data_IF_709888406315
#
_entry.id   IF_709888406315
#
_cell.length_a   1.000
_cell.length_b   1.000
_cell.length_c   1.000
_cell.angle_alpha   90.00
_cell.angle_beta   90.00
_cell.angle_gamma   90.00
#
_symmetry.space_group_name_H-M   'P 1'
#
loop_
_entity.id
_entity.type
_entity.pdbx_description
1 polymer ?
#
# COMPACT_ATOMS: atom_id res chain seq x y z
N UNK A 1 -3.19 -14.36 -6.97
CA UNK A 1 -3.85 -13.45 -6.53
C UNK A 1 -3.63 -12.88 -4.36
N UNK A 2 -3.23 -14.07 -4.00
CA UNK A 2 -2.59 -13.79 -2.39
C UNK A 2 -1.60 -13.07 -2.25
N UNK A 3 -0.79 -13.63 -3.24
CA UNK A 3 1.11 -12.44 -3.51
C UNK A 3 0.41 -11.20 -3.72
N UNK A 4 -0.18 -10.34 -4.41
CA UNK A 4 -0.75 -9.12 -4.51
C UNK A 4 -1.14 -8.60 -3.19
N UNK A 5 -2.13 -8.98 -2.40
CA UNK A 5 -2.70 -8.52 -1.09
C UNK A 5 -1.31 -8.54 -0.52
N UNK A 6 -0.21 -9.09 -0.58
CA UNK A 6 0.67 -9.22 0.64
C UNK A 6 1.41 -7.73 0.82
N UNK A 7 1.78 -7.29 -0.46
CA UNK A 7 2.77 -6.55 -1.16
C UNK A 7 2.09 -5.45 -1.07
N UNK A 8 0.54 -5.18 -1.74
CA UNK A 8 -0.22 -4.24 -0.57
C UNK A 8 -0.11 -3.61 0.45
N UNK A 9 -0.41 -4.78 1.17
CA UNK A 9 0.10 -5.07 2.69
C UNK A 9 1.17 -4.37 3.29
N UNK A 10 2.47 -4.43 2.55
CA UNK A 10 3.95 -4.06 2.79
C UNK A 10 3.61 -2.88 2.36
N UNK A 11 3.60 -1.92 1.28
CA UNK A 11 3.12 -0.52 0.60
C UNK A 11 2.65 0.03 1.65
N UNK A 12 1.37 -0.05 2.67
CA UNK A 12 0.66 0.48 3.53
C UNK A 12 1.41 0.45 4.67
N UNK A 13 2.55 -0.28 5.14
CA UNK A 13 2.70 -0.72 6.34
C UNK A 13 4.05 -0.20 6.59
N UNK A 14 4.57 -0.09 5.18
CA UNK A 14 6.34 0.68 5.23
C UNK A 14 5.62 2.40 5.25
N UNK A 15 4.68 2.63 4.17
CA UNK A 15 4.14 4.28 3.93
C UNK A 15 3.61 4.32 5.83
N UNK A 16 3.23 3.85 6.12
CA UNK A 16 2.77 4.16 7.79
C UNK A 16 4.20 3.93 8.90
N UNK A 17 5.12 3.45 8.56
CA UNK A 17 6.33 3.55 9.42
C UNK A 17 7.02 4.79 9.04
N UNK A 18 7.19 5.10 7.81
CA UNK A 18 7.88 6.10 7.40
C UNK A 18 7.06 7.38 8.06
N UNK A 19 5.90 7.67 7.99
CA UNK A 19 5.46 9.03 8.36
C UNK A 19 5.18 8.91 10.04
N UNK A 20 5.30 8.10 10.89
CA UNK A 20 5.35 7.66 12.05
C UNK A 20 6.91 7.93 12.81
N UNK A 21 7.64 7.54 11.92
CA UNK A 21 9.60 7.92 12.01
C UNK A 21 9.73 9.53 11.92
N UNK A 22 9.23 9.89 10.62
CA UNK A 22 8.83 11.57 10.44
C UNK A 22 8.23 12.05 11.47
N UNK A 23 7.12 11.71 12.00
CA UNK A 23 6.34 12.70 13.73
C UNK A 23 6.85 12.65 14.47
N UNK A 24 7.73 11.47 14.91
CA UNK A 24 8.43 11.16 16.29
C UNK A 24 9.68 12.04 15.97
N UNK A 25 10.37 12.33 14.56
CA UNK A 25 11.23 13.07 14.20
C UNK A 25 11.12 14.79 14.09
N UNK A 26 9.52 15.02 14.56
CA UNK A 26 8.93 16.17 14.92
C UNK A 26 8.72 16.69 13.25
N UNK A 27 8.59 16.53 11.93
CA UNK A 27 8.93 16.56 10.15
C UNK A 27 7.47 16.49 10.09
N UNK A 28 7.17 17.15 8.95
CA UNK A 28 5.92 17.07 8.09
C UNK A 28 5.60 16.34 7.98
N UNK A 29 4.00 15.34 7.51
CA UNK A 29 3.75 14.15 7.18
C UNK A 29 3.89 14.20 5.61
N UNK A 30 4.26 13.10 5.30
CA UNK A 30 4.20 13.39 3.37
C UNK A 30 2.83 12.81 2.51
N UNK A 31 3.10 14.10 1.80
CA UNK A 31 1.29 13.88 0.81
C UNK A 31 1.95 12.73 -0.63
N UNK A 32 0.92 12.28 -0.78
CA UNK A 32 0.87 11.12 -1.83
C UNK A 32 1.41 11.28 -2.62
N UNK A 33 1.83 12.69 -3.37
CA UNK A 33 2.96 12.89 -4.28
C UNK A 33 4.30 12.13 -3.99
N UNK A 34 4.75 12.39 -2.45
CA UNK A 34 5.98 11.84 -1.95
C UNK A 34 5.61 10.51 -1.55
N UNK A 35 5.07 9.97 -0.96
CA UNK A 35 5.07 8.65 -0.86
C UNK A 35 5.21 7.92 -2.03
N UNK A 36 4.43 8.28 -3.25
CA UNK A 36 4.82 7.65 -4.90
C UNK A 36 5.91 7.44 -4.97
N UNK A 37 6.97 8.80 -4.67
CA UNK A 37 8.54 8.83 -5.28
C UNK A 37 9.18 7.55 -3.94
N UNK A 38 8.60 7.46 -3.01
CA UNK A 38 9.23 6.41 -1.96
C UNK A 38 9.07 5.08 -2.40
N UNK A 39 7.34 5.14 -3.12
CA UNK A 39 7.26 3.87 -3.75
C UNK A 39 8.02 3.44 -4.49
N UNK A 40 8.21 4.37 -5.29
CA UNK A 40 9.23 4.45 -7.04
C UNK A 40 10.66 3.97 -6.70
N UNK A 41 11.17 4.62 -5.11
CA UNK A 41 12.60 3.93 -4.75
C UNK A 41 12.30 2.22 -3.99
N UNK A 42 11.34 1.97 -3.80
CA UNK A 42 11.33 0.75 -3.13
C UNK A 42 10.88 -0.11 -3.89
N UNK A 43 10.54 0.10 -4.82
CA UNK A 43 10.09 -1.06 -6.34
C UNK A 43 11.70 -1.10 -7.20
N UNK A 44 12.61 -0.15 -7.01
CA UNK A 44 13.90 0.07 -7.62
C UNK A 44 14.91 -0.49 -6.00
N UNK A 45 14.33 -0.52 -5.15
CA UNK A 45 15.28 -1.28 -3.95
C UNK A 45 15.56 -2.99 -3.98
N UNK A 46 17.07 -3.18 -3.60
CA UNK A 46 17.77 -4.54 -3.84
C UNK A 46 16.69 -5.46 -2.96
N UNK A 47 16.26 -4.91 -1.93
CA UNK A 47 15.82 -5.43 -0.76
C UNK A 47 14.27 -5.99 -1.02
N UNK A 48 13.87 -5.30 -1.83
CA UNK A 48 12.28 -5.52 -2.59
C UNK A 48 12.36 -5.67 -3.45
N UNK A 49 13.21 -6.72 -4.31
CA UNK A 49 12.52 -7.24 -5.90
C UNK A 49 11.42 -7.45 -5.84
N UNK A 50 10.65 -8.05 -5.89
CA UNK A 50 9.38 -8.82 -5.64
C UNK A 50 8.32 -7.04 -5.81
N UNK A 51 8.48 -6.39 -5.47
CA UNK A 51 7.66 -5.25 -5.56
C UNK A 51 7.64 -4.57 -7.02
N UNK A 52 8.74 -4.86 -7.45
CA UNK A 52 8.91 -4.65 -9.08
C UNK A 52 8.13 -4.91 -10.11
N UNK A 53 7.79 -6.53 -9.53
CA UNK A 53 6.88 -7.66 -10.12
C UNK A 53 5.12 -7.30 -10.23
N UNK A 54 5.04 -6.45 -8.94
CA UNK A 54 3.67 -6.02 -8.57
C UNK A 54 3.12 -5.16 -9.48
N UNK A 55 1.83 -5.49 -9.63
CA UNK A 55 0.68 -4.40 -10.50
C UNK A 55 0.56 -2.67 -9.94
N UNK A 56 1.43 -1.86 -10.45
CA UNK A 56 1.54 -0.31 -9.69
C UNK A 56 0.20 0.02 -9.19
N UNK A 57 -0.96 -0.16 -10.04
CA UNK A 57 -2.09 0.80 -9.19
C UNK A 57 -2.30 0.17 -8.41
N UNK A 58 -2.78 -0.88 -7.65
CA UNK A 58 -2.93 -1.24 -6.38
C UNK A 58 -2.04 -1.23 -5.34
N UNK A 59 -0.84 -1.02 -5.74
CA UNK A 59 0.07 -0.10 -4.59
C UNK A 59 0.00 1.29 -4.33
N UNK A 60 -0.29 2.08 -5.64
CA UNK A 60 -0.76 3.04 -5.78
C UNK A 60 -1.88 3.81 -4.53
N UNK A 61 -2.66 2.64 -4.75
CA UNK A 61 -3.99 2.98 -4.34
C UNK A 61 -3.82 2.62 -2.34
N UNK A 62 -2.84 1.45 -2.25
CA UNK A 62 -2.87 1.33 -0.64
C UNK A 62 -2.36 2.99 -0.40
N UNK A 63 -1.69 3.49 -1.03
CA UNK A 63 -0.52 4.79 -0.33
C UNK A 63 -1.93 5.70 -0.07
N UNK A 64 -3.05 5.86 -1.14
CA UNK A 64 -4.20 6.91 -1.14
C UNK A 64 -4.53 6.31 -0.21
N UNK A 65 -5.23 5.22 0.01
CA UNK A 65 -5.72 4.96 1.13
C UNK A 65 -5.13 4.75 2.35
N UNK A 66 -4.12 4.96 2.71
CA UNK A 66 -3.26 5.49 3.95
C UNK A 66 -3.58 7.19 4.26
N UNK A 67 -2.95 7.92 2.47
CA UNK A 67 -3.41 9.08 3.05
C UNK A 67 -5.20 9.66 3.53
N UNK A 68 -5.90 9.03 3.13
CA UNK A 68 -6.96 9.18 3.20
C UNK A 68 -7.18 8.62 4.46
N UNK A 69 -7.00 7.41 5.94
CA UNK A 69 -6.95 7.23 6.60
C UNK A 69 -5.74 8.55 7.73
N UNK A 70 -4.88 8.80 7.61
CA UNK A 70 -4.96 9.72 7.94
C UNK A 70 -5.41 11.10 8.31
N UNK A 71 -5.70 11.56 6.60
CA UNK A 71 -6.97 12.67 6.52
C UNK A 71 -8.79 12.22 7.56
N UNK A 72 -8.87 11.14 7.50
CA UNK A 72 -9.66 10.87 8.71
C UNK A 72 -9.58 11.29 10.05
N UNK A 73 -8.27 10.83 10.36
CA UNK A 73 -7.62 10.55 11.84
C UNK A 73 -7.63 12.21 12.19
N UNK A 74 -6.97 13.42 10.98
CA UNK A 74 -6.72 14.52 11.80
C UNK A 74 -8.91 15.14 11.33
N UNK A 75 -9.61 14.72 10.42
CA UNK A 75 -10.35 14.89 11.18
C UNK A 75 -11.40 14.69 11.83
N UNK A 76 -11.01 14.04 12.95
CA UNK A 76 -11.81 12.98 14.11
C UNK A 76 -12.44 12.23 13.71
N UNK A 77 -12.67 11.80 12.38
CA UNK A 77 -13.87 11.11 12.26
C UNK A 77 -13.16 9.13 12.40
N UNK A 78 -11.69 9.54 12.54
CA UNK A 78 -11.43 7.50 12.80
C UNK A 78 -10.55 7.86 13.57
N UNK A 79 -9.99 6.69 13.55
CA UNK A 79 -8.55 6.62 15.12
C UNK A 79 -7.12 6.30 14.30
N UNK A 80 -6.11 6.42 14.73
CA UNK A 80 -5.36 6.52 14.05
C UNK A 80 -4.63 5.48 13.20
N UNK A 81 -4.40 5.47 11.88
CA UNK A 81 -3.69 4.18 11.27
C UNK A 81 -2.83 3.19 11.58
N UNK A 82 -3.78 1.71 11.68
CA UNK A 82 -2.60 1.00 12.45
C UNK A 82 -1.98 0.27 11.54
N UNK A 83 -0.79 -0.43 11.56
CA UNK A 83 -0.16 -1.58 10.63
C UNK A 83 -1.37 -2.50 10.17
N UNK A 84 -1.19 -2.95 9.42
CA UNK A 84 -2.04 -4.07 8.68
C UNK A 84 -2.06 -5.34 8.87
N UNK A 85 -2.48 -6.41 9.28
CA UNK A 85 -2.05 -7.51 9.54
C UNK A 85 -2.19 -8.49 8.54
N UNK A 86 -1.65 -10.04 8.59
CA UNK A 86 -2.26 -11.16 7.36
C UNK A 86 -3.54 -11.30 7.52
N UNK A 87 -4.23 -12.12 7.12
CA UNK A 87 -5.23 -12.66 7.50
C UNK A 87 -6.41 -11.59 8.06
N UNK A 88 -6.26 -10.52 7.88
CA UNK A 88 -7.19 -9.72 8.79
C UNK A 88 -7.38 -8.35 7.59
N UNK A 89 -8.56 -8.37 6.82
CA UNK A 89 -8.86 -7.72 5.78
C UNK A 89 -7.75 -7.91 4.47
N UNK A 90 -7.65 -8.60 4.34
CA UNK A 90 -6.57 -8.94 2.88
C UNK A 90 -7.60 -8.93 1.48
N UNK A 91 -7.55 -7.77 1.14
CA UNK A 91 -7.88 -7.00 0.01
C UNK A 91 -7.84 -5.97 -0.56
N UNK A 92 -7.76 -6.02 -1.91
CA UNK A 92 -6.52 -4.93 -2.97
C UNK A 92 -7.69 -4.73 -3.95
N UNK A 93 -7.85 -3.27 -4.09
CA UNK A 93 -8.76 -2.80 -5.28
C UNK A 93 -7.94 -2.55 -6.45
N UNK A 94 -8.56 -3.13 -7.72
CA UNK A 94 -7.86 -2.51 -9.13
C UNK A 94 -9.01 -1.25 -9.00
N UNK A 95 -8.37 -0.26 -9.70
CA UNK A 95 -9.00 1.20 -9.92
C UNK A 95 -9.48 0.45 -11.94
N UNK A 96 -9.26 -0.57 -12.67
CA UNK A 96 -9.68 -0.73 -13.66
C UNK A 96 -9.97 -2.22 -14.34
N UNK A 97 -11.28 -2.77 -14.77
CA UNK A 97 -11.30 -3.76 -14.93
C UNK A 97 -11.01 -4.43 -16.19
N UNK A 98 -10.32 -4.10 -17.07
CA UNK A 98 -9.36 -3.91 -18.19
C UNK A 98 -7.98 -4.71 -18.17
N UNK A 99 -7.53 -4.27 -16.57
CA UNK A 99 -6.60 -4.83 -16.51
C UNK A 99 -6.11 -6.38 -16.26
N UNK A 100 -7.07 -6.85 -15.67
CA UNK A 100 -7.09 -8.11 -15.42
C UNK A 100 -7.21 -9.21 -16.93
N UNK A 101 -6.30 -9.60 -16.97
CA UNK A 101 -5.84 -11.10 -17.78
C UNK A 101 -5.93 -11.89 -16.63
N UNK A 102 -7.01 -12.17 -16.25
CA UNK A 102 -7.71 -13.44 -15.24
C UNK A 102 -7.07 -14.78 -15.72
N UNK A 103 -5.55 -15.38 -16.14
CA UNK A 103 -5.20 -16.42 -16.53
C UNK A 103 -6.16 -17.20 -15.52
N UNK A 104 -7.03 -17.86 -16.22
CA UNK A 104 -7.93 -18.93 -15.11
C UNK A 104 -7.16 -20.65 -15.77
N UNK A 105 -6.34 -20.70 -15.38
CA UNK A 105 -5.46 -21.65 -15.41
C UNK A 105 -4.97 -22.93 -14.23
N UNK A 106 -5.89 -22.78 -13.36
CA UNK A 106 -5.72 -24.07 -12.70
C UNK A 106 -7.41 -24.26 -11.58
N UNK A 107 -8.13 -25.24 -12.02
CA UNK A 107 -9.28 -26.16 -12.02
C UNK A 107 -8.41 -27.07 -11.64
N UNK A 108 -8.39 -27.55 -10.32
CA UNK A 108 -7.83 -28.63 -9.60
C UNK A 108 -8.57 -29.55 -8.99
N UNK A 109 -9.29 -30.46 -9.87
CA UNK A 109 -10.51 -31.69 -9.72
C UNK A 109 -10.15 -32.06 -8.06
#
# INVERSE_FOLDING_TARGET
MRQFAGMVRFVFNRGLALQKARHEAGDKKLGYAALCKELTSWRNSAETPWLKDGPIHPLQQSLKDLERAYANFFAKRADFPRFKKKGQRDSFRYPDPKQIKLDQGNRRL
#
